data_IF_418179126929
#
_entry.id   IF_418179126929
#
_cell.length_a   1.000
_cell.length_b   1.000
_cell.length_c   1.000
_cell.angle_alpha   90.00
_cell.angle_beta   90.00
_cell.angle_gamma   90.00
#
_symmetry.space_group_name_H-M   'P 1'
#
loop_
_entity.id
_entity.type
_entity.pdbx_description
1 polymer ?
#
# COMPACT_ATOMS: atom_id res chain seq x y z
N UNK A 1 20.52 11.07 3.29
CA UNK A 1 19.97 11.77 1.59
C UNK A 1 21.12 12.45 1.28
N UNK A 2 21.21 12.68 -0.10
CA UNK A 2 22.22 13.46 -0.88
C UNK A 2 22.15 14.75 -0.28
N UNK A 3 23.04 15.97 -0.21
CA UNK A 3 23.41 16.85 0.58
C UNK A 3 22.99 17.97 -0.86
N UNK A 4 21.44 18.85 -1.06
CA UNK A 4 21.93 20.00 -2.00
C UNK A 4 22.68 20.90 -1.29
N UNK A 5 23.92 20.52 -2.43
CA UNK A 5 24.80 21.97 -2.29
C UNK A 5 24.91 23.46 -3.17
N UNK A 6 23.57 23.16 -4.54
CA UNK A 6 23.55 24.26 -5.53
C UNK A 6 23.57 25.20 -5.17
N UNK A 7 23.22 25.61 -3.76
CA UNK A 7 23.14 27.31 -3.04
C UNK A 7 24.73 27.95 -3.00
N UNK A 8 25.60 26.99 -2.18
CA UNK A 8 26.90 27.03 -1.86
C UNK A 8 27.92 27.07 -3.35
N UNK A 9 27.50 26.54 -4.82
CA UNK A 9 28.18 26.41 -5.78
C UNK A 9 28.54 28.17 -6.14
N UNK A 10 29.74 28.47 -6.71
CA UNK A 10 30.01 29.82 -7.76
C UNK A 10 30.43 29.32 -9.05
N UNK A 11 30.81 30.18 -9.36
CA UNK A 11 31.25 30.34 -11.12
C UNK A 11 32.89 30.14 -10.94
N UNK A 12 33.07 29.08 -11.50
CA UNK A 12 34.38 28.93 -11.75
C UNK A 12 35.02 27.44 -10.53
N UNK A 13 36.13 27.52 -10.38
CA UNK A 13 36.38 26.38 -9.56
C UNK A 13 35.58 26.35 -8.03
N UNK A 14 35.28 25.23 -7.69
CA UNK A 14 34.65 25.15 -6.27
C UNK A 14 35.58 24.02 -5.26
N UNK A 15 35.59 24.03 -4.08
CA UNK A 15 35.98 22.87 -3.28
C UNK A 15 35.50 22.33 -2.63
N UNK A 16 35.46 21.41 -2.47
CA UNK A 16 34.62 20.57 -1.47
C UNK A 16 35.92 19.87 -0.53
N UNK A 17 35.45 19.69 0.78
CA UNK A 17 35.98 19.46 1.98
C UNK A 17 35.07 18.44 2.58
N UNK A 18 35.56 17.78 3.27
CA UNK A 18 35.06 16.42 3.67
C UNK A 18 35.75 16.00 4.79
N UNK A 19 34.82 16.09 6.10
CA UNK A 19 35.86 15.64 7.52
C UNK A 19 35.15 14.08 7.75
N UNK A 20 35.77 14.04 7.84
CA UNK A 20 35.31 12.10 8.85
C UNK A 20 36.03 12.48 10.40
N UNK A 21 34.62 12.38 11.61
CA UNK A 21 35.21 12.32 12.86
C UNK A 21 35.60 10.81 13.03
N UNK A 22 36.83 10.21 13.03
CA UNK A 22 37.35 8.79 13.12
C UNK A 22 38.74 9.42 14.41
N UNK A 23 38.00 8.66 15.32
CA UNK A 23 39.04 8.09 16.58
C UNK A 23 40.82 7.56 15.86
N UNK A 24 41.57 7.92 16.15
CA UNK A 24 43.06 7.05 15.86
C UNK A 24 43.01 5.81 16.39
N UNK A 25 42.36 5.26 17.18
CA UNK A 25 42.10 3.69 17.59
C UNK A 25 40.98 2.99 17.29
N UNK A 26 40.38 3.54 15.98
CA UNK A 26 39.27 2.93 15.58
C UNK A 26 40.18 2.23 14.23
N UNK A 27 40.52 0.57 14.43
CA UNK A 27 40.97 -0.10 12.94
C UNK A 27 40.35 -0.68 11.95
N UNK A 28 38.64 -0.34 12.30
CA UNK A 28 37.47 -0.74 11.37
C UNK A 28 37.74 -0.59 10.02
N UNK A 29 37.37 -1.31 9.30
CA UNK A 29 37.62 -1.10 7.51
C UNK A 29 36.49 -0.16 7.39
N UNK A 30 37.11 1.06 6.71
CA UNK A 30 36.04 2.03 6.19
C UNK A 30 36.54 2.59 4.60
N UNK A 31 35.76 1.82 3.67
CA UNK A 31 35.57 2.36 2.24
C UNK A 31 34.55 3.70 2.30
N UNK A 32 34.86 4.61 1.80
CA UNK A 32 33.64 5.46 1.51
C UNK A 32 34.18 6.06 0.07
N UNK A 33 32.94 6.30 -1.18
CA UNK A 33 32.74 7.15 -1.80
C UNK A 33 32.20 8.61 -1.95
N UNK A 34 32.64 9.54 -2.69
CA UNK A 34 31.56 10.93 -2.46
C UNK A 34 32.10 10.91 -4.02
N UNK A 35 30.75 11.24 -4.38
CA UNK A 35 30.07 11.56 -5.71
C UNK A 35 29.58 13.42 -5.68
N UNK A 36 29.34 13.92 -6.91
CA UNK A 36 28.82 15.46 -6.65
C UNK A 36 28.26 15.15 -8.37
N UNK A 37 26.63 15.18 -8.04
CA UNK A 37 25.90 14.73 -9.42
C UNK A 37 24.98 15.99 -9.33
N UNK A 38 24.80 16.67 -11.18
CA UNK A 38 24.27 17.47 -11.11
C UNK A 38 22.42 16.54 -11.76
N UNK A 39 21.27 16.81 -10.73
CA UNK A 39 20.38 16.56 -10.52
C UNK A 39 19.18 16.97 -11.34
N UNK A 40 18.69 17.16 -12.62
CA UNK A 40 17.62 17.71 -13.31
C UNK A 40 16.70 17.27 -12.61
N UNK A 41 15.43 18.05 -12.43
CA UNK A 41 14.04 17.84 -12.04
C UNK A 41 12.88 18.25 -12.84
N UNK A 42 11.96 17.18 -12.68
CA UNK A 42 10.66 17.35 -13.89
C UNK A 42 9.31 17.68 -13.04
N UNK A 43 8.61 19.01 -13.61
CA UNK A 43 7.16 19.15 -13.23
C UNK A 43 6.34 17.94 -12.98
N UNK A 44 5.57 18.03 -12.24
CA UNK A 44 4.77 16.94 -11.83
C UNK A 44 3.41 16.52 -12.71
N UNK A 45 3.36 17.76 -13.75
CA UNK A 45 2.44 17.62 -14.82
C UNK A 45 3.09 16.65 -15.90
N UNK A 46 4.11 17.13 -16.19
CA UNK A 46 5.31 16.19 -17.22
C UNK A 46 5.46 14.94 -16.80
N UNK A 47 5.30 14.84 -15.47
CA UNK A 47 5.68 13.27 -14.89
C UNK A 47 4.35 12.71 -15.15
N UNK A 48 3.12 13.34 -14.49
CA UNK A 48 2.08 12.49 -14.90
C UNK A 48 1.37 12.62 -16.14
N UNK A 49 1.97 13.22 -17.08
CA UNK A 49 1.41 13.17 -18.46
C UNK A 49 2.08 11.70 -19.40
N UNK A 50 3.32 11.46 -18.51
CA UNK A 50 4.03 10.02 -19.37
C UNK A 50 3.23 8.49 -18.70
N UNK A 51 2.62 8.48 -17.44
CA UNK A 51 2.01 7.51 -16.87
C UNK A 51 1.47 6.90 -17.79
N UNK A 52 1.43 6.15 -18.72
CA UNK A 52 0.86 4.90 -19.41
C UNK A 52 -0.38 4.53 -19.23
N UNK A 53 -1.40 4.49 -20.29
CA UNK A 53 -2.55 3.32 -19.64
C UNK A 53 -2.57 2.31 -20.49
N UNK A 54 -2.90 1.40 -19.87
CA UNK A 54 -3.09 -0.09 -19.73
C UNK A 54 -4.24 -0.23 -20.40
N UNK A 55 -5.08 -0.99 -21.50
CA UNK A 55 -6.62 -0.73 -22.26
C UNK A 55 -6.89 -1.60 -21.38
N UNK A 56 -8.42 -2.02 -21.62
CA UNK A 56 -9.40 -2.93 -20.37
C UNK A 56 -9.62 -3.83 -21.26
N UNK A 57 -8.81 -4.26 -22.59
CA UNK A 57 -8.62 -5.55 -22.51
C UNK A 57 -7.41 -6.28 -22.34
N UNK A 58 -6.23 -5.62 -22.13
CA UNK A 58 -5.14 -5.63 -21.50
C UNK A 58 -5.41 -6.26 -20.11
N UNK A 59 -5.61 -5.37 -19.23
CA UNK A 59 -5.97 -5.57 -18.09
C UNK A 59 -6.71 -7.01 -17.68
N UNK A 60 -8.05 -7.22 -18.46
CA UNK A 60 -8.81 -8.13 -18.15
C UNK A 60 -8.02 -9.60 -18.65
N UNK A 61 -7.10 -9.67 -20.03
CA UNK A 61 -6.52 -10.68 -20.59
C UNK A 61 -5.58 -11.17 -19.56
N UNK A 62 -4.33 -10.24 -18.81
CA UNK A 62 -3.84 -10.89 -17.82
C UNK A 62 -4.38 -11.08 -16.21
N UNK A 63 -5.38 -10.70 -15.83
CA UNK A 63 -6.49 -11.29 -14.33
C UNK A 63 -6.65 -12.51 -15.23
N UNK A 64 -7.69 -12.89 -16.67
CA UNK A 64 -7.91 -14.30 -16.88
C UNK A 64 -6.78 -15.11 -17.16
N UNK A 65 -5.59 -14.82 -17.44
CA UNK A 65 -4.25 -15.63 -17.60
C UNK A 65 -4.12 -15.73 -16.33
N UNK A 66 -3.86 -14.68 -14.91
CA UNK A 66 -3.82 -15.27 -14.01
C UNK A 66 -4.86 -16.01 -13.11
N UNK A 67 -5.81 -16.37 -13.56
CA UNK A 67 -7.26 -17.30 -13.31
C UNK A 67 -7.16 -18.83 -13.93
N UNK A 68 -6.63 -19.02 -15.03
CA UNK A 68 -6.23 -20.14 -15.89
C UNK A 68 -4.79 -20.81 -15.60
N UNK A 69 -4.08 -20.10 -14.54
CA UNK A 69 -2.93 -20.99 -14.31
C UNK A 69 -2.93 -21.94 -13.17
N UNK A 70 -3.42 -22.99 -14.08
CA UNK A 70 -3.16 -23.86 -12.38
C UNK A 70 -1.53 -23.96 -12.66
N UNK A 71 -1.25 -24.82 -10.99
CA UNK A 71 0.19 -24.52 -10.29
C UNK A 71 0.79 -25.70 -11.72
N UNK A 72 1.91 -25.20 -12.41
CA UNK A 72 2.95 -26.03 -12.76
C UNK A 72 3.43 -26.95 -11.76
N UNK A 73 3.18 -27.80 -10.93
CA UNK A 73 4.08 -28.36 -10.32
C UNK A 73 5.38 -28.32 -10.84
N UNK A 74 6.18 -28.20 -9.45
CA UNK A 74 7.57 -27.97 -9.61
C UNK A 74 8.26 -29.16 -10.44
N UNK A 75 8.40 -29.03 -12.25
CA UNK A 75 9.74 -30.14 -12.56
C UNK A 75 10.41 -31.39 -11.87
N UNK A 76 9.98 -32.52 -12.09
CA UNK A 76 11.27 -33.44 -12.21
C UNK A 76 12.56 -33.53 -11.44
N UNK A 77 12.23 -34.31 -10.45
CA UNK A 77 13.26 -35.16 -10.17
C UNK A 77 12.84 -36.01 -9.29
N UNK A 78 12.90 -36.87 -9.38
CA UNK A 78 13.03 -38.50 -9.21
C UNK A 78 12.63 -38.79 -7.27
N UNK A 79 12.07 -39.70 -7.14
CA UNK A 79 12.29 -40.99 -6.32
C UNK A 79 11.46 -40.78 -4.76
N UNK A 80 11.33 -42.01 -4.53
CA UNK A 80 10.88 -42.47 -3.24
C UNK A 80 9.58 -42.00 -2.02
N UNK A 81 8.72 -42.95 -2.02
CA UNK A 81 8.23 -43.28 -0.42
C UNK A 81 6.74 -42.51 -0.25
N UNK A 82 5.88 -42.35 -0.29
CA UNK A 82 4.72 -42.43 0.48
C UNK A 82 3.95 -41.24 1.40
N UNK A 83 3.25 -40.34 1.51
CA UNK A 83 2.56 -40.26 2.84
C UNK A 83 1.63 -39.45 1.54
N UNK A 84 0.02 -39.33 2.46
CA UNK A 84 -1.10 -38.82 1.86
C UNK A 84 -1.08 -37.39 2.35
N UNK A 85 -1.06 -36.47 1.35
CA UNK A 85 -1.85 -35.02 1.85
C UNK A 85 -2.10 -34.62 1.03
N UNK A 86 -3.72 -34.06 1.53
CA UNK A 86 -5.04 -33.19 0.69
C UNK A 86 -4.62 -32.17 -0.22
N UNK A 87 -4.01 -31.94 -1.10
CA UNK A 87 -4.01 -30.75 -2.08
C UNK A 87 -4.93 -30.59 -2.30
N UNK A 88 -5.68 -29.53 -1.56
CA UNK A 88 -7.27 -28.89 -1.60
C UNK A 88 -6.59 -27.88 -2.89
N UNK A 89 -7.21 -28.37 -3.91
CA UNK A 89 -7.28 -27.52 -5.18
C UNK A 89 -8.05 -26.29 -5.34
N UNK A 90 -7.65 -25.16 -4.50
CA UNK A 90 -8.39 -24.03 -4.67
C UNK A 90 -8.21 -23.23 -6.12
N UNK A 91 -9.27 -23.77 -7.32
CA UNK A 91 -9.63 -22.97 -8.36
C UNK A 91 -10.20 -21.79 -8.09
N UNK A 92 -10.16 -20.81 -7.86
CA UNK A 92 -11.03 -19.65 -7.48
C UNK A 92 -11.04 -18.99 -8.97
N UNK A 93 -12.05 -19.58 -9.32
CA UNK A 93 -12.94 -19.08 -10.45
C UNK A 93 -13.13 -17.37 -10.57
N UNK A 94 -12.89 -16.59 -9.65
CA UNK A 94 -12.66 -15.24 -9.50
C UNK A 94 -11.49 -14.92 -8.74
N UNK A 95 -11.28 -13.32 -9.41
CA UNK A 95 -10.16 -12.37 -8.81
C UNK A 95 -11.14 -11.85 -7.66
N UNK A 96 -11.08 -11.39 -6.23
CA UNK A 96 -11.32 -10.03 -5.58
C UNK A 96 -10.54 -8.84 -6.13
N UNK A 97 -11.28 -7.82 -6.29
CA UNK A 97 -10.37 -6.46 -6.60
C UNK A 97 -11.11 -5.58 -5.64
N UNK A 98 -9.88 -5.06 -4.62
CA UNK A 98 -10.51 -3.89 -4.06
C UNK A 98 -10.42 -2.82 -4.26
N UNK A 99 -11.50 -1.59 -4.29
CA UNK A 99 -12.06 -0.72 -4.65
C UNK A 99 -11.51 0.50 -3.62
N UNK A 100 -11.55 0.35 -2.59
CA UNK A 100 -11.16 1.35 -1.89
C UNK A 100 -9.62 1.32 -2.12
N UNK A 101 -9.28 3.00 -1.60
CA UNK A 101 -7.77 2.97 -2.24
C UNK A 101 -7.02 2.51 -0.68
N UNK A 102 -6.21 1.93 -0.67
CA UNK A 102 -5.46 1.38 0.26
C UNK A 102 -4.61 2.22 1.34
N UNK A 103 -4.11 3.60 0.76
CA UNK A 103 -3.89 4.78 1.67
C UNK A 103 -4.95 5.53 2.46
N UNK A 104 -5.99 5.81 1.55
CA UNK A 104 -7.10 6.60 2.42
C UNK A 104 -7.74 5.82 2.65
N UNK A 105 -8.54 4.99 2.19
CA UNK A 105 -9.26 3.40 3.18
C UNK A 105 -11.03 3.56 3.21
N UNK A 106 -11.32 5.07 2.83
CA UNK A 106 -12.60 5.45 2.93
C UNK A 106 -13.34 5.44 1.66
N UNK A 107 -12.65 5.67 0.67
CA UNK A 107 -13.14 5.70 -0.82
C UNK A 107 -12.62 5.44 -1.99
N UNK A 108 -13.20 4.48 -2.81
CA UNK A 108 -12.76 4.04 -4.29
C UNK A 108 -12.06 5.56 -5.19
N UNK A 109 -11.16 4.59 -5.45
CA UNK A 109 -9.86 5.82 -6.05
C UNK A 109 -10.67 6.23 -7.00
N UNK A 110 -9.95 7.36 -7.56
CA UNK A 110 -10.60 8.67 -8.57
C UNK A 110 -10.04 7.99 -9.83
N UNK A 111 -8.80 7.68 -10.01
CA UNK A 111 -7.64 7.34 -10.64
C UNK A 111 -7.07 6.17 -10.41
N UNK A 112 -6.91 5.23 -10.79
CA UNK A 112 -6.46 3.78 -10.72
C UNK A 112 -5.57 3.37 -11.33
N UNK A 113 -4.30 3.42 -10.02
CA UNK A 113 -2.97 2.90 -10.75
C UNK A 113 -2.06 2.06 -9.81
N UNK A 114 -1.29 1.22 -10.57
CA UNK A 114 -0.15 0.42 -10.20
C UNK A 114 0.91 0.08 -10.57
N UNK A 115 2.01 -0.31 -9.88
CA UNK A 115 3.05 -0.44 -10.80
C UNK A 115 3.17 -1.29 -11.71
N UNK A 116 3.59 -1.36 -12.94
CA UNK A 116 3.97 -2.40 -13.79
C UNK A 116 4.24 -3.61 -13.77
N UNK A 117 5.08 -3.94 -12.56
CA UNK A 117 5.29 -5.22 -12.25
C UNK A 117 4.57 -5.89 -11.00
N UNK A 118 3.63 -5.19 -10.91
CA UNK A 118 2.97 -5.10 -9.33
C UNK A 118 2.49 -6.43 -9.40
N UNK A 119 2.54 -7.85 -8.49
CA UNK A 119 1.68 -9.03 -8.61
C UNK A 119 -0.21 -9.11 -8.10
N UNK A 120 0.23 -8.24 -7.50
CA UNK A 120 -1.69 -7.94 -7.07
C UNK A 120 -2.24 -7.02 -7.91
N UNK A 121 -3.79 -7.48 -8.36
CA UNK A 121 -4.43 -6.72 -9.22
C UNK A 121 -5.18 -5.62 -8.89
N UNK A 122 -4.77 -5.08 -7.01
CA UNK A 122 -5.55 -3.78 -6.52
C UNK A 122 -5.08 -2.91 -6.81
N UNK A 123 -5.41 -1.76 -7.52
CA UNK A 123 -4.89 -0.63 -7.80
C UNK A 123 -4.68 0.36 -6.18
N UNK A 124 -4.08 1.17 -6.29
CA UNK A 124 -4.12 2.26 -5.37
C UNK A 124 -4.47 3.95 -6.01
N UNK A 125 -4.88 5.20 -5.48
CA UNK A 125 -5.49 6.55 -6.04
C UNK A 125 -3.82 6.83 -6.35
N UNK A 126 -3.69 7.41 -7.83
CA UNK A 126 -3.27 8.19 -7.89
C UNK A 126 -2.55 9.61 -7.05
N UNK A 127 -3.80 10.22 -6.96
CA UNK A 127 -3.61 11.58 -5.96
C UNK A 127 -2.93 11.52 -4.91
N UNK A 128 -3.45 10.56 -4.29
CA UNK A 128 -3.69 9.81 -2.76
C UNK A 128 -1.86 9.62 -2.42
N UNK A 129 -1.29 8.80 -3.30
CA UNK A 129 -0.38 8.43 -3.47
C UNK A 129 0.87 9.54 -3.72
N UNK A 130 0.72 10.19 -4.52
CA UNK A 130 1.32 11.04 -5.19
C UNK A 130 1.63 12.01 -3.51
N UNK A 131 0.86 12.62 -2.91
CA UNK A 131 0.36 13.46 -1.38
C UNK A 131 0.88 12.63 -0.73
N UNK A 132 1.28 11.54 -0.74
CA UNK A 132 2.36 10.75 0.12
C UNK A 132 3.69 11.05 0.36
N UNK A 133 4.24 11.39 -0.87
CA UNK A 133 5.51 11.69 -1.38
C UNK A 133 6.27 13.59 -0.80
N UNK A 134 6.81 12.65 0.54
CA UNK A 134 7.12 13.82 1.35
C UNK A 134 8.32 14.66 0.73
N UNK A 135 8.15 15.83 0.73
CA UNK A 135 9.29 16.96 -0.17
C UNK A 135 10.22 17.62 1.14
N UNK A 136 11.56 17.58 1.19
CA UNK A 136 12.02 18.51 2.28
C UNK A 136 11.51 20.06 1.92
N UNK A 137 11.54 20.65 1.21
CA UNK A 137 11.35 21.70 0.86
C UNK A 137 9.78 21.76 -0.77
N UNK A 138 9.02 22.69 -0.64
CA UNK A 138 8.78 22.98 -1.08
C UNK A 138 9.77 23.19 -3.24
N UNK A 139 9.07 22.79 -4.47
CA UNK A 139 10.44 22.24 -5.65
C UNK A 139 11.08 21.60 -5.22
N UNK A 140 11.80 20.94 -4.11
CA UNK A 140 12.61 19.75 -3.88
C UNK A 140 12.57 18.13 -4.39
N UNK A 141 12.64 17.61 -5.15
CA UNK A 141 12.29 16.39 -5.75
C UNK A 141 12.15 15.46 -3.86
N UNK A 142 11.39 14.49 -4.45
CA UNK A 142 10.80 13.40 -3.16
C UNK A 142 12.04 12.53 -3.09
N UNK A 143 12.50 11.97 -1.63
CA UNK A 143 13.15 10.93 -1.73
C UNK A 143 13.07 9.55 -3.08
N UNK A 144 13.99 8.97 -3.50
CA UNK A 144 14.02 7.93 -4.39
C UNK A 144 13.01 6.79 -3.25
N UNK A 145 13.53 6.84 -1.96
CA UNK A 145 13.46 5.30 -1.38
C UNK A 145 11.56 5.37 -1.27
N UNK A 146 11.26 6.20 -1.27
CA UNK A 146 9.58 6.61 -0.58
C UNK A 146 8.66 6.25 -2.06
N UNK A 147 9.04 5.67 -3.34
CA UNK A 147 8.69 5.48 -4.50
C UNK A 147 8.32 3.68 -4.34
N UNK A 148 7.57 3.12 -3.49
CA UNK A 148 7.06 2.00 -3.13
C UNK A 148 5.83 1.62 -2.92
N UNK A 149 5.41 0.58 -3.69
CA UNK A 149 3.77 0.07 -4.18
C UNK A 149 3.16 0.10 -2.09
N UNK A 150 2.63 0.70 -1.84
CA UNK A 150 1.62 0.32 -0.92
C UNK A 150 1.31 -0.75 -0.57
N UNK A 151 1.17 -1.43 -1.38
CA UNK A 151 0.22 -2.74 -1.07
C UNK A 151 1.53 -3.77 -1.02
N UNK A 152 2.40 -3.87 -2.25
CA UNK A 152 3.24 -4.92 -2.22
C UNK A 152 4.80 -4.54 -2.20
N UNK A 153 5.09 -3.11 -1.70
CA UNK A 153 6.47 -2.47 -1.60
C UNK A 153 7.45 -2.51 -2.67
N UNK A 154 6.76 -3.03 -4.07
CA UNK A 154 7.67 -3.00 -5.47
C UNK A 154 7.86 -1.39 -5.70
N UNK A 155 8.48 -1.40 -6.90
CA UNK A 155 8.87 -0.42 -7.64
C UNK A 155 7.50 0.34 -7.80
N UNK A 156 7.64 1.60 -7.32
CA UNK A 156 6.49 2.56 -7.76
C UNK A 156 6.39 3.62 -8.23
N UNK A 157 7.61 4.01 -8.79
CA UNK A 157 7.91 5.52 -9.27
C UNK A 157 7.16 5.44 -10.44
N UNK A 158 7.19 7.00 -10.97
CA UNK A 158 5.91 7.36 -11.80
C UNK A 158 6.34 6.62 -13.68
N UNK A 159 7.45 6.43 -13.73
CA UNK A 159 7.83 6.09 -14.98
C UNK A 159 7.29 4.60 -15.06
N UNK A 160 7.03 3.82 -13.98
CA UNK A 160 6.57 2.76 -14.31
C UNK A 160 5.27 2.29 -13.08
N UNK A 161 4.32 3.47 -13.21
CA UNK A 161 3.41 3.47 -13.01
C UNK A 161 2.53 3.43 -14.56
N UNK A 162 1.01 2.18 -14.61
CA UNK A 162 0.26 2.52 -15.43
C UNK A 162 -1.37 2.81 -14.43
N UNK A 163 -2.12 3.12 -15.60
CA UNK A 163 -3.24 3.54 -15.16
C UNK A 163 -3.83 2.40 -16.22
N UNK A 164 -5.01 2.10 -15.30
CA UNK A 164 -6.10 0.76 -15.66
C UNK A 164 -6.92 1.29 -16.29
N UNK A 165 -7.40 0.89 -17.36
CA UNK A 165 -8.91 1.50 -18.35
C UNK A 165 -9.92 0.80 -17.80
N UNK A 166 -9.21 -0.83 -17.23
CA UNK A 166 -10.74 -1.88 -16.70
C UNK A 166 -11.31 -1.22 -15.52
N UNK A 167 -10.53 -0.63 -14.89
CA UNK A 167 -10.94 -0.45 -13.20
C UNK A 167 -12.19 1.29 -13.16
N UNK A 168 -10.93 2.51 -14.49
CA UNK A 168 -11.48 3.18 -14.59
C UNK A 168 -13.05 2.87 -14.66
N UNK A 169 -13.52 1.90 -15.87
CA UNK A 169 -14.52 2.19 -16.16
C UNK A 169 -15.34 1.46 -15.37
N UNK A 170 -15.05 0.60 -14.41
CA UNK A 170 -15.33 0.18 -13.22
C UNK A 170 -15.86 1.21 -12.43
N UNK A 171 -15.28 2.08 -11.90
CA UNK A 171 -15.70 3.52 -11.33
C UNK A 171 -16.99 4.03 -12.04
N UNK A 172 -16.63 4.25 -13.48
CA UNK A 172 -17.85 4.95 -13.74
C UNK A 172 -18.74 4.23 -14.05
N UNK A 173 -19.15 2.75 -14.11
CA UNK A 173 -20.31 2.34 -13.98
C UNK A 173 -20.79 2.40 -12.68
N UNK A 174 -19.82 1.66 -11.50
CA UNK A 174 -20.68 2.49 -10.22
C UNK A 174 -20.78 4.00 -10.14
N UNK A 175 -20.45 4.78 -10.14
CA UNK A 175 -21.02 6.45 -10.38
C UNK A 175 -22.25 6.70 -10.87
N UNK A 176 -22.10 6.00 -12.33
CA UNK A 176 -23.38 6.15 -12.32
C UNK A 176 -24.66 5.21 -11.85
N UNK A 177 -24.71 4.18 -11.28
CA UNK A 177 -25.50 3.08 -10.85
C UNK A 177 -25.54 3.58 -8.95
N UNK A 178 -24.56 5.26 -8.59
CA UNK A 178 -24.78 5.45 -7.22
C UNK A 178 -24.22 4.42 -6.38
N UNK A 179 -23.30 3.58 -6.82
CA UNK A 179 -22.62 2.57 -5.99
C UNK A 179 -20.94 2.78 -5.74
N UNK A 180 -20.70 4.01 -5.82
CA UNK A 180 -19.54 4.45 -5.24
C UNK A 180 -18.94 3.85 -3.74
N UNK A 181 -19.65 3.57 -2.64
CA UNK A 181 -19.50 2.57 -1.74
C UNK A 181 -18.80 1.08 -1.66
N UNK A 182 -19.18 0.81 -3.19
CA UNK A 182 -18.68 -0.39 -3.27
C UNK A 182 -17.32 -0.69 -2.98
N UNK A 183 -16.90 -2.01 -2.07
CA UNK A 183 -15.41 -2.10 -1.40
C UNK A 183 -14.72 -2.80 -2.05
N UNK A 184 -15.21 -4.00 -2.82
CA UNK A 184 -14.53 -4.88 -4.02
C UNK A 184 -16.00 -5.30 -4.92
N UNK A 185 -14.89 -6.04 -6.14
CA UNK A 185 -16.09 -6.14 -7.14
C UNK A 185 -15.18 -7.68 -7.07
N UNK A 186 -15.83 -8.79 -8.19
CA UNK A 186 -14.93 -10.26 -8.05
C UNK A 186 -15.19 -9.78 -9.84
N UNK A 187 -13.92 -10.33 -10.22
CA UNK A 187 -13.91 -10.56 -11.64
C UNK A 187 -14.05 -11.77 -11.81
N UNK A 188 -14.58 -12.78 -13.21
CA UNK A 188 -14.93 -13.89 -13.26
C UNK A 188 -13.50 -14.28 -14.52
N UNK A 189 -13.22 -15.64 -14.87
CA UNK A 189 -12.48 -16.44 -15.83
C UNK A 189 -12.71 -15.64 -17.31
N UNK A 190 -13.81 -15.49 -17.18
CA UNK A 190 -14.95 -14.80 -18.70
C UNK A 190 -14.34 -13.45 -18.44
N UNK A 191 -14.17 -12.86 -18.04
CA UNK A 191 -13.80 -11.55 -17.92
C UNK A 191 -15.02 -10.77 -17.39
N UNK A 192 -15.86 -11.14 -17.09
CA UNK A 192 -17.16 -10.60 -16.31
C UNK A 192 -16.86 -9.83 -15.05
N UNK A 193 -17.71 -9.10 -14.16
CA UNK A 193 -17.43 -8.39 -13.04
C UNK A 193 -18.56 -8.45 -12.12
N UNK A 194 -18.88 -8.33 -10.92
CA UNK A 194 -19.52 -8.22 -10.35
C UNK A 194 -19.32 -7.73 -9.16
N UNK A 195 -20.49 -7.00 -8.20
CA UNK A 195 -20.29 -6.58 -6.99
C UNK A 195 -19.92 -7.66 -5.88
N UNK A 196 -19.27 -7.53 -5.34
CA UNK A 196 -18.74 -8.34 -3.96
C UNK A 196 -19.58 -7.73 -2.96
N UNK A 197 -20.92 -8.85 -2.49
CA UNK A 197 -22.22 -8.83 -1.91
C UNK A 197 -21.13 -8.22 -0.17
N UNK A 198 -21.21 -7.62 0.90
CA UNK A 198 -20.65 -7.62 2.13
C UNK A 198 -21.41 -8.73 2.70
N UNK A 199 -21.10 -9.92 3.30
CA UNK A 199 -21.30 -10.68 4.00
C UNK A 199 -21.14 -9.83 5.54
N UNK A 200 -22.07 -9.43 6.34
CA UNK A 200 -22.16 -8.92 7.52
C UNK A 200 -22.09 -10.03 8.23
N UNK A 201 -20.97 -10.92 8.81
CA UNK A 201 -21.06 -12.04 9.76
C UNK A 201 -20.81 -11.04 10.87
N UNK A 202 -22.08 -10.69 11.81
CA UNK A 202 -22.34 -9.87 12.76
C UNK A 202 -21.82 -10.83 13.90
N UNK A 203 -20.31 -11.00 14.06
CA UNK A 203 -19.97 -11.30 15.58
C UNK A 203 -20.74 -10.75 16.25
N UNK A 204 -21.88 -10.73 16.51
CA UNK A 204 -22.44 -10.03 17.79
C UNK A 204 -21.75 -10.96 18.84
N UNK A 205 -20.86 -10.15 19.60
CA UNK A 205 -20.20 -10.83 21.14
C UNK A 205 -21.34 -11.34 22.03
N UNK A 206 -21.27 -12.45 21.93
CA UNK A 206 -22.08 -13.00 22.97
C UNK A 206 -21.78 -12.73 24.58
N UNK A 207 -21.98 -11.69 24.78
CA UNK A 207 -21.93 -11.31 26.09
C UNK A 207 -22.66 -10.16 26.41
N UNK A 208 -23.84 -10.61 27.37
CA UNK A 208 -24.38 -10.21 28.96
C UNK A 208 -26.14 -9.89 28.09
N UNK A 209 -26.74 -11.17 28.04
CA UNK A 209 -28.68 -11.19 28.33
C UNK A 209 -28.40 -12.90 28.48
N UNK A 210 -29.21 -13.23 29.23
CA UNK A 210 -29.78 -13.49 30.55
C UNK A 210 -28.99 -14.10 31.91
N UNK A 211 -29.78 -13.92 33.04
CA UNK A 211 -31.12 -14.35 33.67
C UNK A 211 -31.81 -13.93 34.72
N UNK A 212 -33.05 -13.46 34.56
CA UNK A 212 -34.04 -12.82 35.57
C UNK A 212 -33.97 -13.38 37.51
N UNK A 213 -34.59 -12.47 37.57
CA UNK A 213 -34.87 -12.91 39.49
C UNK A 213 -34.84 -11.79 40.05
N UNK A 214 -36.66 -11.84 39.98
CA UNK A 214 -37.68 -11.01 40.88
C UNK A 214 -37.37 -10.47 42.09
N UNK A 215 -37.46 -9.33 42.92
CA UNK A 215 -38.13 -8.82 44.23
C UNK A 215 -38.06 -8.06 45.00
N UNK A 216 -38.63 -6.91 45.01
CA UNK A 216 -38.94 -5.93 45.56
C UNK A 216 -38.30 -5.52 46.62
N UNK A 217 -38.01 -3.60 46.36
CA UNK A 217 -37.89 -2.85 47.61
C UNK A 217 -36.41 -2.71 48.19
N UNK A 218 -36.43 -1.43 48.83
CA UNK A 218 -35.48 -1.39 49.17
C UNK A 218 -34.37 0.32 49.59
N UNK A 219 -34.65 1.56 50.12
CA UNK A 219 -33.98 2.54 50.46
C UNK A 219 -32.21 2.87 50.65
N UNK A 220 -31.92 3.71 50.05
CA UNK A 220 -30.42 4.45 50.23
C UNK A 220 -29.27 3.82 50.54
N UNK A 221 -27.95 4.31 49.93
CA UNK A 221 -26.70 4.23 50.40
C UNK A 221 -26.01 4.90 49.12
N UNK A 222 -25.28 6.00 49.80
CA UNK A 222 -24.58 6.98 48.95
C UNK A 222 -22.62 6.48 49.15
N UNK A 223 -22.03 6.29 47.92
CA UNK A 223 -20.52 6.58 48.29
C UNK A 223 -19.94 6.99 46.69
N UNK A 224 -19.07 7.79 46.74
CA UNK A 224 -17.87 8.55 46.08
C UNK A 224 -17.44 7.69 45.04
N UNK A 225 -17.22 8.43 44.14
CA UNK A 225 -16.01 8.54 42.78
C UNK A 225 -14.72 8.41 43.51
N UNK A 226 -13.85 7.48 43.36
CA UNK A 226 -12.58 7.65 43.40
C UNK A 226 -12.07 8.78 42.49
N UNK A 227 -11.22 9.50 42.58
CA UNK A 227 -10.09 10.84 41.85
C UNK A 227 -9.46 10.30 41.13
N UNK A 228 -8.67 10.59 40.17
CA UNK A 228 -7.37 10.51 39.63
C UNK A 228 -5.86 10.27 40.13
N UNK A 229 -5.12 9.17 39.95
CA UNK A 229 -3.71 9.59 40.26
C UNK A 229 -2.71 10.12 39.42
N UNK A 230 -1.97 11.22 39.88
CA UNK A 230 -1.06 11.80 38.92
C UNK A 230 -0.10 11.04 38.26
N UNK A 231 0.89 11.66 36.96
CA UNK A 231 1.85 11.21 36.52
C UNK A 231 2.81 10.51 36.60
N UNK A 232 4.00 9.85 36.91
CA UNK A 232 5.52 9.60 37.68
C UNK A 232 6.25 10.03 36.34
N UNK A 233 7.30 11.26 36.87
CA UNK A 233 8.01 11.36 36.50
C UNK A 233 9.72 10.56 36.30
N UNK A 234 10.29 10.19 35.60
CA UNK A 234 11.52 9.24 35.78
C UNK A 234 12.81 10.35 35.07
N UNK A 235 13.66 10.58 35.73
CA UNK A 235 14.65 11.40 35.15
C UNK A 235 15.66 10.01 34.83
N UNK A 236 16.74 10.40 33.90
CA UNK A 236 17.55 9.15 33.85
C UNK A 236 18.96 9.93 33.92
N UNK A 237 19.94 9.75 34.72
CA UNK A 237 21.29 9.71 34.71
C UNK A 237 21.70 10.00 33.15
#
# INVERSE_FOLDING_TARGET
MPIDVTQYMTKGENTLEVYLNRSSQDKSAFDFAVGIEVVQTISEERLLGKIQTISAQESLDTIKKSLSTTPKGSNEKANDGNDDDDDVIMTSSTLTISLFDPISAHQIFTLPVRGTHCRHRDPFDLATFLATRKREKPGYPSSPDDWRCPICRGDARPDVLVKDAFLIHVREELARKDQLHTRAILVTAEGDWEIKKEVVSGVRSPSLEHEDGTGSSGSRGGSQRPASAAPVVIELD
#
